data_IF_194466928148
#
_entry.id   IF_194466928148
#
_cell.length_a   1.000
_cell.length_b   1.000
_cell.length_c   1.000
_cell.angle_alpha   90.00
_cell.angle_beta   90.00
_cell.angle_gamma   90.00
#
_symmetry.space_group_name_H-M   'P 1'
#
loop_
_entity.id
_entity.type
_entity.pdbx_description
1 polymer ?
#
# COMPACT_ATOMS: atom_id res chain seq x y z
N UNK A 1 16.88 -17.11 6.62
CA UNK A 1 15.75 -17.61 5.17
C UNK A 1 16.36 -16.22 4.60
N UNK A 2 16.73 -16.46 2.77
CA UNK A 2 16.71 -15.48 2.18
C UNK A 2 15.17 -15.17 1.29
N UNK A 3 15.48 -13.52 1.42
CA UNK A 3 14.33 -12.89 1.09
C UNK A 3 14.70 -11.64 -0.56
N UNK A 4 14.21 -12.08 -1.40
CA UNK A 4 13.89 -10.69 -2.52
C UNK A 4 13.35 -9.82 -2.69
N UNK A 5 13.91 -8.29 -2.54
CA UNK A 5 13.13 -7.54 -3.17
C UNK A 5 13.03 -7.18 -4.79
N UNK A 6 14.43 -7.64 -5.32
CA UNK A 6 14.47 -7.56 -6.50
C UNK A 6 15.27 -8.83 -7.34
N UNK A 7 15.13 -8.48 -8.52
CA UNK A 7 16.00 -10.16 -9.07
C UNK A 7 17.48 -10.11 -8.63
N UNK A 8 17.68 -8.99 -7.93
CA UNK A 8 19.21 -9.24 -7.39
C UNK A 8 19.52 -8.67 -5.99
N UNK A 9 18.63 -8.49 -5.50
CA UNK A 9 18.82 -7.65 -4.06
C UNK A 9 17.68 -8.24 -2.90
N UNK A 10 18.23 -9.07 -2.00
CA UNK A 10 17.73 -9.40 -1.52
C UNK A 10 18.61 -9.34 0.70
N UNK A 11 17.14 -9.90 0.99
CA UNK A 11 17.23 -9.77 2.96
C UNK A 11 17.65 -10.80 3.52
N UNK A 12 19.04 -11.10 3.89
CA UNK A 12 19.27 -12.51 4.89
C UNK A 12 19.84 -12.09 6.04
N UNK A 13 19.69 -12.92 7.64
CA UNK A 13 19.63 -12.08 9.00
C UNK A 13 19.51 -10.76 9.12
N UNK A 14 18.00 -10.36 8.36
CA UNK A 14 18.18 -8.54 8.46
C UNK A 14 19.00 -7.44 8.35
N UNK A 15 19.51 -8.47 7.25
CA UNK A 15 20.70 -7.34 6.31
C UNK A 15 20.22 -7.59 5.10
N UNK A 16 20.01 -6.49 4.32
CA UNK A 16 19.93 -6.28 2.79
C UNK A 16 21.38 -6.16 1.91
N UNK A 17 21.76 -7.14 0.74
CA UNK A 17 22.12 -7.19 -0.14
C UNK A 17 22.09 -7.27 -1.64
N UNK A 18 23.05 -7.12 -2.55
CA UNK A 18 22.66 -7.16 -3.69
C UNK A 18 24.03 -8.07 -4.41
N UNK A 19 23.22 -8.90 -5.10
CA UNK A 19 23.75 -10.17 -5.93
C UNK A 19 24.88 -8.94 -7.06
N UNK A 20 26.00 -9.00 -7.26
CA UNK A 20 26.86 -8.47 -8.46
C UNK A 20 27.11 -9.45 -9.46
N UNK A 21 27.55 -10.71 -8.50
CA UNK A 21 28.06 -12.32 -9.75
C UNK A 21 27.09 -12.85 -8.61
N UNK A 22 26.98 -14.90 -9.43
CA UNK A 22 26.80 -15.30 -9.03
C UNK A 22 27.10 -15.80 -7.54
N UNK A 23 28.88 -15.64 -7.21
CA UNK A 23 29.13 -15.67 -6.22
C UNK A 23 29.88 -14.45 -5.22
N UNK A 24 29.12 -13.23 -5.66
CA UNK A 24 29.58 -12.47 -4.66
C UNK A 24 28.68 -11.09 -4.47
N UNK A 25 27.99 -11.21 -3.44
CA UNK A 25 26.89 -9.89 -2.81
C UNK A 25 27.87 -8.89 -2.12
N UNK A 26 27.40 -7.76 -2.41
CA UNK A 26 27.72 -6.34 -1.71
C UNK A 26 26.52 -6.60 -0.31
N UNK A 27 27.17 -5.85 0.70
CA UNK A 27 26.04 -5.43 1.70
C UNK A 27 25.04 -4.07 1.60
N UNK A 28 24.45 -3.98 1.46
CA UNK A 28 23.58 -2.45 1.34
C UNK A 28 23.51 -1.96 2.74
N UNK A 29 24.03 -1.02 3.20
CA UNK A 29 24.12 -0.12 4.43
C UNK A 29 23.53 0.87 4.59
N UNK A 30 23.35 2.24 5.59
CA UNK A 30 22.93 2.97 5.56
C UNK A 30 23.45 4.31 4.28
N UNK A 31 24.84 3.94 3.86
CA UNK A 31 25.62 4.92 3.01
C UNK A 31 25.41 4.57 1.46
N UNK A 32 25.24 3.49 1.25
CA UNK A 32 24.87 2.95 -0.20
C UNK A 32 23.97 2.12 -1.03
N UNK A 33 22.31 2.29 0.47
CA UNK A 33 21.52 1.65 0.11
C UNK A 33 20.39 2.46 -1.33
N UNK A 34 20.30 3.64 -1.13
CA UNK A 34 19.55 4.23 -1.67
C UNK A 34 20.60 4.61 -3.25
N UNK A 35 21.43 4.23 -3.46
CA UNK A 35 21.92 4.48 -4.51
C UNK A 35 21.49 3.52 -5.87
N UNK A 36 21.34 2.22 -5.05
CA UNK A 36 21.19 0.92 -5.48
C UNK A 36 19.65 1.07 -5.37
N UNK A 37 19.25 1.12 -4.84
CA UNK A 37 17.74 0.73 -4.51
C UNK A 37 16.76 2.16 -5.43
N UNK A 38 17.09 3.44 -5.50
CA UNK A 38 16.39 4.29 -6.40
C UNK A 38 16.65 4.12 -7.92
N UNK A 39 17.24 3.39 -8.50
CA UNK A 39 17.31 2.20 -9.70
C UNK A 39 15.77 2.05 -10.04
N UNK A 40 15.31 1.34 -8.78
CA UNK A 40 13.99 0.43 -8.59
C UNK A 40 13.07 1.47 -7.96
N UNK A 41 12.79 2.92 -8.06
CA UNK A 41 11.67 3.58 -7.78
C UNK A 41 11.83 3.88 -6.09
N UNK A 42 12.37 2.94 -5.05
CA UNK A 42 13.26 3.22 -3.92
C UNK A 42 13.56 4.43 -3.62
N UNK A 43 12.34 5.34 -2.77
CA UNK A 43 13.47 6.97 -1.84
C UNK A 43 13.93 6.51 -0.14
N UNK A 44 14.21 7.94 0.01
CA UNK A 44 14.38 7.81 1.48
C UNK A 44 13.24 8.41 1.96
N UNK A 45 12.55 7.78 2.90
CA UNK A 45 11.92 8.31 4.08
C UNK A 45 11.93 9.29 4.88
N UNK A 46 11.40 10.35 4.76
CA UNK A 46 11.37 11.75 5.91
C UNK A 46 12.38 11.28 7.37
N UNK A 47 13.29 12.01 8.03
CA UNK A 47 13.71 11.79 9.01
C UNK A 47 12.93 11.79 10.45
N UNK A 48 11.93 12.41 9.89
CA UNK A 48 10.54 12.24 11.22
C UNK A 48 9.77 11.10 11.05
N UNK A 49 9.76 10.02 10.47
CA UNK A 49 9.45 8.93 9.99
C UNK A 49 10.20 7.66 10.58
N UNK A 50 11.10 8.34 10.38
CA UNK A 50 12.76 6.96 10.86
C UNK A 50 13.07 7.14 12.24
N UNK A 51 12.75 8.25 12.69
CA UNK A 51 12.50 8.25 14.18
C UNK A 51 11.67 8.09 15.09
N UNK A 52 10.45 8.53 14.44
CA UNK A 52 8.94 7.69 15.07
C UNK A 52 8.66 6.52 15.59
N UNK A 53 9.04 5.61 13.67
CA UNK A 53 9.15 4.31 13.30
C UNK A 53 9.40 3.69 14.44
N UNK A 54 11.12 3.86 14.49
CA UNK A 54 12.30 3.50 16.00
C UNK A 54 12.08 3.66 17.28
N UNK A 55 11.14 4.72 17.49
CA UNK A 55 10.62 4.72 18.77
C UNK A 55 9.20 4.10 18.79
N UNK A 56 8.28 3.48 17.72
CA UNK A 56 7.22 3.00 18.12
C UNK A 56 7.72 1.05 18.07
N UNK A 57 9.03 0.79 17.46
CA UNK A 57 10.08 -0.65 17.43
C UNK A 57 9.97 -0.97 18.79
N UNK A 58 9.72 -2.20 19.00
CA UNK A 58 10.48 -3.01 20.44
C UNK A 58 12.06 -3.47 20.34
N UNK A 59 11.89 -3.43 18.91
CA UNK A 59 13.41 -3.71 18.96
C UNK A 59 14.94 -3.00 19.94
N UNK A 60 15.59 -3.83 20.06
CA UNK A 60 16.89 -3.43 20.61
C UNK A 60 17.86 -2.51 19.95
N UNK A 61 17.72 -2.59 18.57
CA UNK A 61 18.77 -1.96 18.09
C UNK A 61 17.80 -1.38 16.71
N UNK A 62 18.29 0.23 16.58
CA UNK A 62 17.26 0.83 15.79
C UNK A 62 17.53 0.18 14.26
N UNK A 63 16.78 0.48 13.38
CA UNK A 63 16.80 0.58 11.53
C UNK A 63 17.11 1.77 11.51
N UNK A 64 18.06 2.41 10.59
CA UNK A 64 18.22 3.25 9.45
C UNK A 64 17.82 3.68 8.05
N UNK A 65 17.50 2.32 7.37
CA UNK A 65 17.08 2.02 5.74
C UNK A 65 15.82 1.77 5.76
N UNK A 66 14.78 2.90 6.01
CA UNK A 66 13.82 2.81 6.07
C UNK A 66 13.43 3.74 4.57
N UNK A 67 12.86 3.07 3.59
CA UNK A 67 12.62 3.28 2.53
C UNK A 67 11.18 3.74 1.89
N UNK A 68 10.90 4.66 0.57
CA UNK A 68 9.72 4.53 0.50
C UNK A 68 9.21 4.03 -1.37
N UNK A 69 8.53 3.25 -1.81
CA UNK A 69 8.26 2.63 -2.64
C UNK A 69 7.60 4.00 -3.45
N UNK A 70 8.00 4.65 -4.73
CA UNK A 70 6.87 5.66 -5.16
C UNK A 70 5.54 5.33 -5.62
N UNK A 71 4.35 5.12 -5.85
CA UNK A 71 3.77 4.43 -6.45
C UNK A 71 2.57 5.91 -7.17
N UNK A 72 2.87 6.06 -8.36
CA UNK A 72 2.62 6.73 -9.26
C UNK A 72 1.28 7.65 -9.31
N UNK A 73 1.29 8.81 -9.41
CA UNK A 73 0.02 9.44 -8.66
C UNK A 73 -1.08 9.93 -10.22
N UNK A 74 -1.47 8.93 -10.54
CA UNK A 74 -2.11 8.19 -11.61
C UNK A 74 -3.91 8.01 -11.60
N UNK A 75 -4.22 7.76 -10.53
CA UNK A 75 -5.58 8.35 -9.83
C UNK A 75 -5.44 6.49 -9.32
N UNK A 76 -4.80 5.44 -9.55
CA UNK A 76 -4.66 4.06 -9.28
C UNK A 76 -3.81 3.92 -7.84
N UNK A 77 -2.56 4.69 -7.59
CA UNK A 77 -1.52 4.93 -6.34
C UNK A 77 -1.97 4.09 -5.17
N UNK A 78 -3.36 4.15 -5.04
CA UNK A 78 -3.37 3.33 -3.51
C UNK A 78 -3.14 1.48 -3.70
N UNK A 79 -4.28 1.35 -5.45
CA UNK A 79 -4.16 0.08 -5.99
C UNK A 79 -2.65 -0.74 -6.28
N UNK A 80 -1.96 0.35 -7.17
CA UNK A 80 -0.59 0.01 -6.67
C UNK A 80 0.45 -0.03 -5.53
N UNK A 81 0.10 0.39 -4.65
CA UNK A 81 0.21 0.29 -3.48
C UNK A 81 0.50 -1.24 -2.85
N UNK A 82 -0.64 -1.47 -2.79
CA UNK A 82 -1.50 -2.93 -2.63
C UNK A 82 -0.60 -4.08 -3.81
N UNK A 83 -1.15 -3.98 -4.82
CA UNK A 83 -0.88 -4.84 -5.54
C UNK A 83 1.01 -5.11 -5.31
N UNK A 84 1.90 -4.15 -5.14
CA UNK A 84 3.29 -4.19 -4.93
C UNK A 84 3.69 -4.84 -3.89
N UNK A 85 2.80 -4.79 -2.80
CA UNK A 85 2.67 -5.04 -1.14
C UNK A 85 2.74 -6.58 -1.18
N UNK A 86 1.22 -7.19 -2.21
CA UNK A 86 1.32 -8.54 -2.13
C UNK A 86 1.80 -9.47 -3.08
N UNK A 87 2.87 -8.54 -4.22
CA UNK A 87 3.59 -9.13 -4.77
C UNK A 87 4.89 -9.25 -3.98
N UNK A 88 5.52 -8.50 -3.16
CA UNK A 88 6.13 -8.62 -2.02
C UNK A 88 6.42 -9.87 -1.12
N UNK A 89 5.40 -9.80 -0.74
CA UNK A 89 4.65 -11.10 -0.25
C UNK A 89 4.91 -12.49 -0.63
N UNK A 90 4.19 -12.44 -1.80
CA UNK A 90 4.62 -13.69 -2.69
C UNK A 90 6.05 -13.98 -3.12
N UNK A 91 6.79 -13.23 -3.20
CA UNK A 91 8.39 -13.10 -3.48
C UNK A 91 8.84 -14.15 -2.56
N UNK A 92 8.88 -13.39 -1.07
CA UNK A 92 9.03 -13.83 0.40
C UNK A 92 8.55 -15.34 0.87
N UNK A 93 7.48 -15.67 0.53
CA UNK A 93 6.76 -17.24 0.59
C UNK A 93 6.97 -17.72 -0.35
N UNK A 94 7.23 -17.53 -1.94
CA UNK A 94 7.66 -18.53 -2.87
C UNK A 94 8.71 -18.79 -3.77
N UNK A 95 9.98 -19.08 -2.74
CA UNK A 95 11.19 -19.12 -3.29
C UNK A 95 11.26 -19.86 -4.60
N UNK A 96 10.38 -19.98 -5.44
CA UNK A 96 9.86 -20.37 -7.19
C UNK A 96 9.72 -19.77 -8.03
N UNK A 97 10.41 -19.43 -9.09
CA UNK A 97 10.27 -18.57 -10.19
C UNK A 97 9.37 -18.72 -10.67
N UNK A 98 7.85 -18.95 -10.72
CA UNK A 98 6.65 -18.68 -11.50
C UNK A 98 5.27 -18.12 -9.59
N UNK A 99 5.44 -17.01 -10.03
CA UNK A 99 4.08 -16.43 -9.76
C UNK A 99 3.73 -15.19 -10.17
N UNK A 100 2.03 -15.37 -10.63
CA UNK A 100 1.81 -14.38 -11.39
C UNK A 100 1.84 -13.11 -10.71
N UNK A 101 2.52 -11.43 -11.08
CA UNK A 101 2.19 -10.61 -9.82
C UNK A 101 1.11 -9.59 -10.25
N UNK A 102 0.42 -9.34 -9.33
CA UNK A 102 -0.85 -8.40 -9.59
C UNK A 102 -0.59 -6.76 -10.06
N UNK A 103 -1.23 -6.42 -10.80
CA UNK A 103 -1.17 -5.01 -11.36
C UNK A 103 -2.45 -4.45 -10.72
N UNK A 104 -2.64 -3.26 -10.56
CA UNK A 104 -3.54 -2.27 -10.04
C UNK A 104 -5.03 -2.67 -10.55
N UNK A 105 -5.19 -3.23 -11.52
CA UNK A 105 -6.71 -3.69 -12.26
C UNK A 105 -6.98 -4.98 -11.57
N UNK A 106 -5.91 -5.60 -11.58
CA UNK A 106 -5.69 -7.01 -10.75
C UNK A 106 -6.48 -6.69 -9.27
N UNK A 107 -6.10 -6.22 -8.59
CA UNK A 107 -6.94 -5.66 -7.14
C UNK A 107 -7.88 -5.12 -7.46
N UNK A 108 -7.99 -4.37 -8.21
CA UNK A 108 -9.79 -3.52 -8.21
C UNK A 108 -10.69 -4.25 -8.73
N UNK A 109 -10.21 -5.57 -9.56
CA UNK A 109 -11.25 -6.62 -10.00
C UNK A 109 -11.12 -7.63 -8.95
N UNK A 110 -10.23 -8.19 -7.80
CA UNK A 110 -10.24 -8.61 -6.69
C UNK A 110 -11.44 -7.94 -5.99
N UNK A 111 -11.19 -6.90 -5.39
CA UNK A 111 -12.18 -6.03 -4.65
C UNK A 111 -13.49 -5.63 -5.19
N UNK A 112 -13.76 -5.45 -6.24
CA UNK A 112 -14.71 -5.18 -7.13
C UNK A 112 -15.58 -6.41 -7.37
N UNK A 113 -15.09 -8.19 -7.64
CA UNK A 113 -15.97 -9.32 -6.91
C UNK A 113 -16.03 -9.52 -6.04
N UNK A 114 -15.37 -8.77 -4.69
CA UNK A 114 -15.62 -9.44 -3.50
C UNK A 114 -16.53 -8.60 -2.69
N UNK A 115 -17.18 -7.53 -3.24
CA UNK A 115 -18.17 -6.46 -2.60
C UNK A 115 -19.44 -7.35 -2.33
N UNK A 116 -20.09 -7.64 -1.46
CA UNK A 116 -21.55 -7.97 -0.75
C UNK A 116 -22.30 -7.08 -1.05
N UNK A 117 -23.23 -7.36 -1.16
CA UNK A 117 -24.70 -6.33 -1.06
C UNK A 117 -24.61 -6.00 0.27
N UNK A 118 -24.54 -6.69 1.35
CA UNK A 118 -24.53 -5.58 2.56
C UNK A 118 -23.18 -4.81 2.84
N UNK A 119 -21.97 -5.20 2.03
CA UNK A 119 -21.03 -3.72 1.81
C UNK A 119 -21.20 -2.81 0.53
N UNK A 120 -21.70 -3.14 -0.53
CA UNK A 120 -22.21 -2.08 -1.36
C UNK A 120 -23.81 -1.39 -0.65
N UNK A 121 -24.73 -1.89 -0.05
CA UNK A 121 -25.45 -1.00 0.62
C UNK A 121 -25.11 0.27 1.47
N UNK A 122 -24.02 0.18 2.22
CA UNK A 122 -23.17 0.55 3.14
C UNK A 122 -22.39 1.41 2.80
N UNK A 123 -21.28 0.98 1.63
CA UNK A 123 -20.53 1.99 1.04
C UNK A 123 -21.27 2.85 -0.16
N UNK A 124 -22.62 2.84 -0.72
CA UNK A 124 -23.28 3.61 -1.52
C UNK A 124 -23.99 4.63 -0.81
N UNK A 125 -24.76 3.83 0.52
CA UNK A 125 -25.15 4.54 1.29
C UNK A 125 -24.71 6.39 1.72
N UNK A 126 -23.13 5.53 1.91
CA UNK A 126 -21.66 6.83 2.52
C UNK A 126 -21.40 7.81 1.36
N UNK A 127 -21.57 7.03 0.24
CA UNK A 127 -20.73 8.25 -0.80
C UNK A 127 -22.10 9.08 -1.28
N UNK A 128 -23.52 8.93 -1.17
CA UNK A 128 -24.65 9.39 -1.71
C UNK A 128 -24.44 10.58 0.11
N UNK A 129 -24.32 10.16 0.75
CA UNK A 129 -24.54 11.58 2.05
C UNK A 129 -23.35 12.34 1.93
N UNK A 130 -22.05 11.75 1.44
CA UNK A 130 -20.57 12.89 1.38
C UNK A 130 -20.89 13.42 0.26
N UNK A 131 -21.87 12.84 -1.50
CA UNK A 131 -21.91 14.19 -2.13
C UNK A 131 -23.33 14.90 -1.64
N UNK A 132 -24.47 14.61 -1.11
CA UNK A 132 -25.00 15.68 -0.25
C UNK A 132 -24.48 16.64 0.34
N UNK A 133 -23.60 16.37 1.13
CA UNK A 133 -22.65 17.33 1.79
C UNK A 133 -21.88 18.42 1.38
N UNK A 134 -21.74 17.92 0.01
CA UNK A 134 -20.52 18.85 -0.87
C UNK A 134 -19.55 18.10 -0.28
N UNK A 135 -19.27 17.11 0.09
CA UNK A 135 -17.65 16.25 0.50
C UNK A 135 -17.23 15.17 -0.24
N UNK A 136 -17.87 15.21 -1.46
CA UNK A 136 -17.73 14.36 -2.29
C UNK A 136 -16.92 14.69 -3.48
N UNK A 137 -15.33 14.16 -3.32
CA UNK A 137 -14.45 15.39 -4.74
C UNK A 137 -14.34 13.80 -5.81
N UNK A 138 -14.91 12.82 -6.16
CA UNK A 138 -14.56 12.03 -7.26
C UNK A 138 -15.83 12.66 -8.28
N UNK A 139 -14.70 12.07 -9.73
CA UNK A 139 -15.29 12.09 -10.52
C UNK A 139 -16.52 11.28 -11.31
N UNK A 140 -16.97 10.12 -10.06
CA UNK A 140 -18.26 9.42 -10.72
C UNK A 140 -19.43 10.46 -9.73
N UNK A 141 -20.84 9.96 -10.11
CA UNK A 141 -22.04 10.22 -8.93
C UNK A 141 -22.58 8.97 -8.68
N UNK A 142 -22.43 8.63 -7.49
CA UNK A 142 -23.30 7.74 -6.57
C UNK A 142 -24.28 7.50 -6.97
N UNK A 143 -25.18 8.63 -7.23
CA UNK A 143 -26.97 8.64 -7.52
C UNK A 143 -27.20 7.87 -9.17
N UNK A 144 -25.72 7.95 -10.00
CA UNK A 144 -26.07 7.27 -11.28
C UNK A 144 -25.69 5.25 -10.88
N UNK A 145 -24.70 5.23 -9.41
CA UNK A 145 -25.64 3.62 -9.66
C UNK A 145 -26.51 3.15 -9.17
N UNK A 146 -26.66 2.36 -10.05
CA UNK A 146 -28.73 1.72 -9.83
C UNK A 146 -27.84 0.55 -8.79
N UNK A 147 -27.69 -0.32 -8.92
CA UNK A 147 -26.93 -1.98 -8.29
C UNK A 147 -25.94 -2.01 -7.97
N UNK A 148 -25.62 -3.41 -7.29
CA UNK A 148 -24.15 -3.95 -7.20
C UNK A 148 -23.31 -3.94 -8.56
N UNK A 149 -23.69 -4.41 -9.50
CA UNK A 149 -23.18 -4.85 -10.36
C UNK A 149 -22.48 -3.73 -11.19
N UNK A 150 -23.13 -2.27 -10.41
CA UNK A 150 -22.96 -0.66 -11.26
C UNK A 150 -21.91 -0.39 -10.78
N UNK A 151 -22.22 -0.50 -9.54
CA UNK A 151 -21.09 -0.43 -8.35
C UNK A 151 -19.45 -1.03 -8.51
N UNK A 152 -19.74 -2.43 -8.98
CA UNK A 152 -18.59 -2.85 -9.09
C UNK A 152 -17.97 -2.80 -10.43
N UNK A 153 -19.09 -2.49 -11.50
CA UNK A 153 -18.18 -1.54 -12.80
C UNK A 153 -16.95 -0.47 -12.45
N UNK A 154 -18.13 0.38 -11.48
CA UNK A 154 -17.20 1.83 -11.10
C UNK A 154 -15.68 1.65 -10.17
N UNK A 155 -15.59 0.13 -8.94
CA UNK A 155 -14.76 0.00 -9.02
C UNK A 155 -13.30 -0.17 -9.71
N UNK A 156 -13.88 -1.10 -10.89
CA UNK A 156 -13.11 -1.44 -12.17
C UNK A 156 -12.64 -0.70 -13.05
N UNK A 157 -12.65 0.84 -12.95
CA UNK A 157 -12.35 1.87 -13.55
C UNK A 157 -10.89 2.26 -13.13
N UNK A 158 -10.36 2.49 -13.93
CA UNK A 158 -8.66 2.98 -13.45
C UNK A 158 -9.02 4.35 -13.62
N UNK A 159 -7.93 4.79 -13.15
CA UNK A 159 -7.22 6.39 -13.31
C UNK A 159 -8.45 7.17 -11.93
N UNK A 160 -8.58 8.13 -12.49
CA UNK A 160 -9.54 9.29 -11.46
C UNK A 160 -10.99 9.03 -11.26
N UNK A 161 -11.01 8.10 -12.17
CA UNK A 161 -12.57 7.33 -12.42
C UNK A 161 -13.68 6.86 -10.71
N UNK A 162 -12.47 6.18 -10.03
CA UNK A 162 -12.66 5.81 -8.77
C UNK A 162 -11.82 5.84 -7.63
N UNK A 163 -10.91 6.51 -6.85
CA UNK A 163 -10.12 6.40 -6.08
C UNK A 163 -10.33 5.11 -4.99
N UNK A 164 -9.37 4.68 -4.64
CA UNK A 164 -9.38 4.29 -3.44
C UNK A 164 -9.20 4.99 -1.93
N UNK A 165 -10.55 5.16 -1.25
CA UNK A 165 -10.91 6.00 -0.46
C UNK A 165 -10.56 5.68 0.87
N UNK A 166 -11.68 6.31 2.07
CA UNK A 166 -11.11 5.43 3.39
C UNK A 166 -12.21 4.56 3.44
N UNK A 167 -13.60 5.07 3.13
CA UNK A 167 -14.80 4.10 3.03
C UNK A 167 -14.41 2.64 2.42
N UNK A 168 -13.60 2.60 1.30
CA UNK A 168 -13.29 1.73 1.18
C UNK A 168 -12.19 0.49 1.51
N UNK A 169 -11.10 1.52 2.33
CA UNK A 169 -10.66 0.62 3.20
C UNK A 169 -10.99 -0.11 4.17
N UNK A 170 -12.11 -0.04 4.80
CA UNK A 170 -12.32 -1.04 5.59
C UNK A 170 -12.90 -2.43 4.65
N UNK A 171 -13.65 -2.05 3.76
CA UNK A 171 -13.88 -3.31 2.88
C UNK A 171 -12.21 -4.00 2.27
N UNK A 172 -11.31 -3.42 1.91
CA UNK A 172 -10.32 -4.00 1.23
C UNK A 172 -9.30 -4.92 2.65
N UNK A 173 -9.60 -4.56 3.77
CA UNK A 173 -8.52 -5.20 5.00
C UNK A 173 -9.40 -6.24 5.40
N UNK A 174 -10.82 -6.95 4.55
CA UNK A 174 -11.23 -7.54 5.33
C UNK A 174 -11.42 -8.92 3.94
N UNK A 175 -11.58 -8.38 3.15
CA UNK A 175 -11.45 -9.26 1.27
C UNK A 175 -9.62 -9.64 1.38
N UNK A 176 -8.36 -8.55 1.17
CA UNK A 176 -7.30 -8.81 1.46
C UNK A 176 -6.54 -10.05 2.20
N UNK A 177 -7.13 -9.82 3.74
CA UNK A 177 -6.98 -9.62 4.92
C UNK A 177 -5.00 -9.41 5.09
N UNK A 178 -4.87 -7.97 5.23
CA UNK A 178 -4.38 -7.09 5.47
C UNK A 178 -4.44 -6.28 6.63
N UNK A 179 -3.66 -5.24 7.21
CA UNK A 179 -3.51 -4.58 8.77
C UNK A 179 -2.97 -3.66 7.57
N UNK A 180 -3.64 -2.70 7.47
CA UNK A 180 -3.37 -1.19 6.92
C UNK A 180 -2.88 0.12 7.71
N UNK A 181 -1.70 0.28 7.74
CA UNK A 181 -1.53 1.73 8.49
C UNK A 181 -0.94 2.78 7.59
N UNK A 182 -1.55 3.82 7.43
CA UNK A 182 -1.41 5.44 6.66
C UNK A 182 -0.78 5.86 7.47
N UNK A 183 0.73 6.24 7.09
CA UNK A 183 1.55 7.67 7.80
C UNK A 183 1.68 8.85 6.39
N UNK A 184 0.20 9.69 7.88
CA UNK A 184 -0.12 10.58 7.26
C UNK A 184 1.05 11.55 8.21
N UNK A 185 1.13 12.83 7.02
CA UNK A 185 1.93 14.01 6.66
C UNK A 185 1.42 15.46 6.31
N UNK A 186 0.79 15.82 7.15
CA UNK A 186 0.19 17.07 7.09
C UNK A 186 1.24 17.93 7.05
N UNK A 187 1.96 18.68 6.18
CA UNK A 187 3.10 19.33 5.88
C UNK A 187 2.78 20.84 6.47
N UNK A 188 1.37 21.51 6.49
CA UNK A 188 1.19 22.76 6.67
C UNK A 188 1.16 23.17 8.25
N UNK A 189 1.02 21.92 8.94
CA UNK A 189 1.02 21.42 10.54
C UNK A 189 1.76 21.22 10.95
N UNK A 190 3.01 20.30 10.47
CA UNK A 190 3.69 19.52 10.81
C UNK A 190 3.37 18.43 11.74
N UNK A 191 2.09 18.22 11.58
CA UNK A 191 1.43 17.08 12.12
C UNK A 191 1.39 15.85 11.02
N UNK A 192 2.13 14.77 11.94
CA UNK A 192 2.74 13.59 11.39
C UNK A 192 1.91 12.38 12.28
N UNK A 193 0.76 12.09 11.64
CA UNK A 193 0.34 10.67 12.59
C UNK A 193 0.42 9.59 12.03
N UNK A 194 -0.29 8.55 12.43
CA UNK A 194 -0.19 7.01 12.17
C UNK A 194 -1.68 6.79 12.61
N UNK A 195 -2.31 6.32 11.23
CA UNK A 195 -3.52 5.75 11.56
C UNK A 195 -3.60 4.70 11.25
N UNK A 196 -4.65 3.77 12.15
CA UNK A 196 -4.33 2.54 11.71
C UNK A 196 -5.71 2.25 11.57
N UNK A 197 -6.64 1.89 10.53
CA UNK A 197 -7.68 1.24 9.79
C UNK A 197 -8.78 0.97 11.16
N UNK A 198 -9.93 1.51 11.27
CA UNK A 198 -10.53 1.41 12.30
C UNK A 198 -11.07 -0.15 12.86
N UNK A 199 -10.76 -1.07 12.13
CA UNK A 199 -10.68 -2.07 12.78
C UNK A 199 -9.48 -3.07 13.19
N UNK A 200 -9.45 -3.90 14.78
CA UNK A 200 -8.77 -4.00 15.56
C UNK A 200 -7.51 -4.62 14.64
N UNK A 201 -6.44 -4.37 14.94
CA UNK A 201 -5.28 -5.35 14.04
C UNK A 201 -5.09 -7.16 14.62
N UNK A 202 -5.12 -7.19 13.41
CA UNK A 202 -5.17 -8.81 13.32
C UNK A 202 -3.66 -9.48 13.21
N UNK A 203 -3.49 -10.13 13.81
CA UNK A 203 -2.05 -10.95 14.09
C UNK A 203 -1.81 -12.01 13.10
N UNK A 204 -2.56 -12.33 12.24
CA UNK A 204 -2.56 -13.05 10.84
C UNK A 204 -2.77 -12.47 10.25
N UNK A 205 -2.71 -11.19 10.08
CA UNK A 205 -3.36 -10.72 8.64
C UNK A 205 -1.40 -9.85 8.65
N UNK A 206 -1.16 -10.03 6.99
CA UNK A 206 0.19 -9.00 6.76
C UNK A 206 -0.17 -7.60 7.03
N UNK A 207 0.89 -7.05 7.35
CA UNK A 207 0.73 -5.28 7.88
C UNK A 207 1.56 -4.72 6.42
N UNK A 208 1.02 -3.76 5.90
CA UNK A 208 1.46 -2.73 5.18
C UNK A 208 1.31 -1.74 5.23
N UNK A 209 2.58 -0.48 4.95
CA UNK A 209 2.66 0.94 5.44
C UNK A 209 2.43 1.96 4.72
N UNK A 210 1.96 2.46 4.83
CA UNK A 210 1.24 3.28 2.76
C UNK A 210 1.84 4.74 3.58
N UNK A 211 2.44 5.55 2.65
CA UNK A 211 2.68 6.68 3.17
C UNK A 211 1.75 8.09 2.26
N UNK A 212 1.27 8.22 3.15
CA UNK A 212 -0.01 9.18 2.44
C UNK A 212 0.80 10.70 2.68
N UNK A 213 0.90 11.66 1.32
CA UNK A 213 1.12 13.14 1.75
C UNK A 213 0.37 13.91 0.76
N UNK A 214 -0.18 15.35 1.27
CA UNK A 214 -1.40 15.68 0.71
C UNK A 214 -1.03 16.14 -0.35
N UNK A 215 -0.60 15.77 -1.06
CA UNK A 215 -0.69 16.53 -2.58
C UNK A 215 -0.46 15.20 -4.09
N UNK A 216 -0.35 14.08 -3.65
CA UNK A 216 -0.84 12.84 -4.39
C UNK A 216 -2.58 12.36 -4.25
#
# INVERSE_FOLDING_TARGET
MKYYLTETIYIENNSMYQCVTHNKSIKLTRNNWHHILSEYGWEKIPLIWIKRLNKLSTMSFKNSCYGVLDCEGDGDCFFHCIANSLNEKNRSENNTETYEEYNSQDIRTIIANSITDEMYDTLITYYRIMKDADDFDEEWDPYEIQDIEDFRKQIKQSGNNYWGDYLLLNSIINILKLNIFILNCDDSNKNYSIYNTLNEYNINYNSIYLLYENNC
#
